data_IF_188903164103
#
_entry.id   IF_188903164103
#
_cell.length_a   1.000
_cell.length_b   1.000
_cell.length_c   1.000
_cell.angle_alpha   90.00
_cell.angle_beta   90.00
_cell.angle_gamma   90.00
#
_symmetry.space_group_name_H-M   'P 1'
#
loop_
_entity.id
_entity.type
_entity.pdbx_description
1 polymer ?
#
# COMPACT_ATOMS: atom_id res chain seq x y z
N UNK A 1 -62.06 18.26 -23.62
CA UNK A 1 -60.90 18.96 -23.07
C UNK A 1 -60.44 17.15 -22.47
N UNK A 2 -59.29 16.89 -22.66
CA UNK A 2 -58.73 15.61 -22.00
C UNK A 2 -57.39 15.99 -21.63
N UNK A 3 -57.33 16.34 -20.53
CA UNK A 3 -55.64 15.91 -19.50
C UNK A 3 -54.43 15.20 -20.31
N UNK A 4 -53.12 16.07 -21.15
CA UNK A 4 -52.16 15.14 -21.62
C UNK A 4 -51.86 14.20 -19.96
N UNK A 5 -51.92 13.17 -20.03
CA UNK A 5 -51.67 11.99 -18.81
C UNK A 5 -49.96 12.04 -18.47
N UNK A 6 -49.63 12.77 -17.43
CA UNK A 6 -48.24 13.24 -16.64
C UNK A 6 -47.33 12.08 -17.33
N UNK A 7 -46.09 11.55 -18.22
CA UNK A 7 -45.41 10.40 -18.15
C UNK A 7 -44.82 10.63 -16.75
N UNK A 8 -44.95 10.09 -16.17
CA UNK A 8 -44.36 9.34 -15.49
C UNK A 8 -43.01 8.79 -15.35
N UNK A 9 -42.13 9.79 -15.13
CA UNK A 9 -40.49 9.76 -15.54
C UNK A 9 -40.26 8.42 -14.53
N UNK A 10 -40.09 7.10 -15.67
CA UNK A 10 -39.79 5.98 -15.03
C UNK A 10 -38.10 6.33 -14.51
N UNK A 11 -37.94 6.50 -12.86
CA UNK A 11 -36.94 6.81 -12.61
C UNK A 11 -35.64 5.33 -13.02
N UNK A 12 -35.01 5.39 -14.12
CA UNK A 12 -34.34 4.66 -14.71
C UNK A 12 -33.00 4.38 -13.77
N UNK A 13 -32.82 3.08 -13.02
CA UNK A 13 -31.73 2.28 -12.59
C UNK A 13 -30.66 2.23 -13.86
N UNK A 14 -29.28 2.91 -13.53
CA UNK A 14 -28.17 3.26 -14.14
C UNK A 14 -27.69 1.85 -14.24
N UNK A 15 -27.43 1.57 -16.13
CA UNK A 15 -27.23 0.62 -17.08
C UNK A 15 -25.74 -0.04 -15.92
N UNK A 16 -25.34 -1.23 -15.95
CA UNK A 16 -24.19 -2.11 -15.55
C UNK A 16 -23.55 -2.12 -16.73
N UNK A 17 -22.17 -1.29 -15.83
CA UNK A 17 -21.26 -0.89 -17.04
C UNK A 17 -20.00 -2.00 -16.96
N UNK A 18 -20.06 -2.98 -17.50
CA UNK A 18 -18.77 -4.43 -18.20
C UNK A 18 -17.43 -3.46 -18.38
N UNK A 19 -16.97 -2.36 -18.76
CA UNK A 19 -15.78 -1.61 -18.83
C UNK A 19 -15.63 -1.48 -17.17
N UNK A 20 -16.28 -1.08 -16.22
CA UNK A 20 -15.96 -0.67 -14.94
C UNK A 20 -15.25 -2.18 -14.00
N UNK A 21 -16.34 -3.51 -14.38
CA UNK A 21 -15.90 -4.48 -13.68
C UNK A 21 -14.65 -4.96 -14.54
N UNK A 22 -14.31 -4.61 -15.86
CA UNK A 22 -13.17 -4.99 -16.20
C UNK A 22 -11.73 -4.25 -15.39
N UNK A 23 -12.10 -2.58 -15.39
CA UNK A 23 -11.44 -2.02 -14.81
C UNK A 23 -10.52 -2.20 -13.52
N UNK A 24 -11.55 -2.66 -12.21
CA UNK A 24 -11.74 -3.40 -11.54
C UNK A 24 -10.41 -4.96 -11.16
N UNK A 25 -10.99 -5.73 -12.45
CA UNK A 25 -10.38 -6.97 -12.63
C UNK A 25 -8.87 -6.43 -12.82
N UNK A 26 -8.69 -5.44 -13.72
CA UNK A 26 -7.05 -4.99 -13.89
C UNK A 26 -6.18 -4.08 -12.95
N UNK A 27 -7.11 -3.70 -11.71
CA UNK A 27 -6.35 -2.96 -10.84
C UNK A 27 -5.96 -4.08 -9.70
N UNK A 28 -6.94 -5.26 -10.10
CA UNK A 28 -7.09 -6.59 -8.73
C UNK A 28 -5.58 -7.21 -9.49
N UNK A 29 -5.39 -7.38 -10.30
CA UNK A 29 -4.07 -8.26 -11.00
C UNK A 29 -2.71 -7.10 -10.68
N UNK A 30 -3.08 -5.56 -10.68
CA UNK A 30 -1.73 -4.86 -10.70
C UNK A 30 -1.28 -4.79 -9.12
N UNK A 31 -2.48 -4.81 -7.95
CA UNK A 31 -2.17 -5.41 -6.55
C UNK A 31 -1.65 -5.96 -6.60
N UNK A 32 -2.03 -7.70 -6.90
CA UNK A 32 -1.17 -8.99 -6.79
C UNK A 32 0.10 -9.08 -7.24
N UNK A 33 0.35 -8.20 -8.61
CA UNK A 33 1.82 -8.42 -8.50
C UNK A 33 2.40 -7.09 -8.00
N UNK A 34 2.30 -6.11 -7.67
CA UNK A 34 2.65 -5.55 -6.63
C UNK A 34 3.10 -6.05 -5.34
N UNK A 35 1.85 -6.73 -4.93
CA UNK A 35 2.22 -7.89 -3.95
C UNK A 35 3.06 -9.00 -3.96
N UNK A 36 3.28 -9.46 -5.28
CA UNK A 36 4.09 -9.95 -5.53
C UNK A 36 5.98 -9.57 -5.93
N UNK A 37 5.86 -8.76 -5.24
CA UNK A 37 7.34 -7.75 -5.38
C UNK A 37 8.03 -8.20 -4.24
N UNK A 38 6.81 -7.58 -2.95
CA UNK A 38 6.94 -7.49 -1.52
C UNK A 38 7.07 -8.94 -1.11
N UNK A 39 6.71 -10.01 -1.71
CA UNK A 39 6.89 -11.52 -1.35
C UNK A 39 8.13 -11.55 -1.60
N UNK A 40 8.63 -11.25 -2.69
CA UNK A 40 9.85 -11.60 -3.31
C UNK A 40 10.71 -11.04 -2.65
N UNK A 41 10.88 -9.78 -1.90
CA UNK A 41 11.35 -9.08 -1.07
C UNK A 41 11.83 -9.63 0.61
N UNK A 42 10.30 -9.98 0.13
CA UNK A 42 10.27 -10.89 1.93
C UNK A 42 11.00 -12.00 1.69
N UNK A 43 10.97 -13.02 0.86
CA UNK A 43 12.06 -14.06 0.57
C UNK A 43 13.33 -13.93 0.21
N UNK A 44 13.74 -12.70 0.16
CA UNK A 44 15.43 -12.45 0.09
C UNK A 44 16.00 -12.54 -1.55
N UNK A 45 14.82 -12.33 -2.21
CA UNK A 45 15.06 -11.85 -3.94
C UNK A 45 15.12 -11.05 -4.18
N UNK A 46 14.58 -9.86 -3.54
CA UNK A 46 14.68 -8.32 -3.84
C UNK A 46 15.75 -7.79 -2.41
N UNK A 47 16.28 -6.50 -2.91
CA UNK A 47 16.87 -6.18 -1.69
C UNK A 47 15.65 -5.27 -0.67
N UNK A 48 16.03 -5.55 0.91
CA UNK A 48 14.92 -4.89 1.24
C UNK A 48 14.61 -3.26 1.44
N UNK A 49 13.28 -2.87 0.85
CA UNK A 49 13.10 -1.12 0.81
C UNK A 49 13.07 -1.04 -0.43
N UNK A 50 13.07 -2.69 -1.37
CA UNK A 50 12.82 -2.40 -2.90
C UNK A 50 10.82 -2.11 -3.41
N UNK A 51 10.05 -2.66 -2.30
CA UNK A 51 9.05 -2.36 -2.76
C UNK A 51 8.33 -1.15 -2.20
N UNK A 52 8.93 -0.28 -1.53
CA UNK A 52 8.39 0.80 -0.86
C UNK A 52 9.64 2.07 -1.71
N UNK A 53 9.98 2.12 -2.57
CA UNK A 53 11.16 2.89 -3.25
C UNK A 53 10.99 3.49 -5.05
N UNK A 54 11.31 3.96 -5.58
CA UNK A 54 11.33 3.95 -6.99
C UNK A 54 10.22 4.01 -7.63
N UNK A 55 9.98 3.78 -8.67
CA UNK A 55 8.79 3.18 -9.78
C UNK A 55 7.70 2.32 -9.03
N UNK A 56 8.43 1.12 -8.14
CA UNK A 56 7.33 0.69 -7.07
C UNK A 56 6.45 1.12 -6.37
N UNK A 57 6.93 2.39 -5.55
CA UNK A 57 5.90 3.21 -4.66
C UNK A 57 5.26 4.04 -6.24
N UNK A 58 5.51 4.26 -6.77
CA UNK A 58 4.41 4.93 -7.78
C UNK A 58 3.24 4.09 -8.30
N UNK A 59 3.82 3.04 -8.33
CA UNK A 59 2.95 1.71 -8.89
C UNK A 59 1.82 1.49 -7.75
N UNK A 60 2.56 0.97 -6.16
CA UNK A 60 1.57 1.18 -5.34
C UNK A 60 0.38 2.05 -5.28
N UNK A 61 0.74 3.28 -5.43
CA UNK A 61 0.02 4.17 -5.15
C UNK A 61 -0.73 4.54 -6.39
N UNK A 62 -0.33 4.64 -7.51
CA UNK A 62 -1.35 4.09 -8.85
C UNK A 62 -2.63 3.14 -8.79
N UNK A 63 -1.94 2.15 -8.00
CA UNK A 63 -2.92 1.00 -7.49
C UNK A 63 -4.24 1.78 -6.91
N UNK A 64 -3.30 2.28 -5.25
CA UNK A 64 -4.50 2.50 -4.40
C UNK A 64 -5.58 3.60 -5.01
N UNK A 65 -4.73 4.41 -5.73
CA UNK A 65 -6.18 5.59 -6.38
C UNK A 65 -6.69 5.01 -7.48
N UNK A 66 -6.45 4.50 -8.27
CA UNK A 66 -7.55 3.83 -9.58
C UNK A 66 -8.37 2.87 -8.38
N UNK A 67 -8.64 2.09 -7.09
CA UNK A 67 -9.32 1.12 -6.42
C UNK A 67 -10.52 2.22 -5.69
N UNK A 68 -9.49 3.20 -5.12
CA UNK A 68 -10.28 4.06 -4.48
C UNK A 68 -11.61 4.91 -5.07
N UNK A 69 -10.85 5.36 -6.24
CA UNK A 69 -11.72 6.17 -7.17
C UNK A 69 -12.99 5.39 -7.73
N UNK A 70 -12.39 4.00 -8.64
CA UNK A 70 -13.35 2.77 -8.82
C UNK A 70 -14.39 2.79 -7.36
N UNK A 71 -14.15 2.81 -6.41
CA UNK A 71 -14.95 2.76 -5.25
C UNK A 71 -16.46 3.66 -4.81
N UNK A 72 -15.67 4.83 -5.35
CA UNK A 72 -16.19 6.37 -5.23
C UNK A 72 -17.31 6.15 -6.32
N UNK A 73 -17.27 5.66 -7.54
CA UNK A 73 -18.32 5.35 -8.61
C UNK A 73 -18.90 4.41 -8.33
N UNK A 74 -18.57 3.17 -8.11
CA UNK A 74 -19.42 1.93 -7.50
C UNK A 74 -20.67 2.76 -6.33
N UNK A 75 -19.98 3.45 -5.27
CA UNK A 75 -20.88 4.27 -4.80
C UNK A 75 -22.40 4.65 -5.50
N UNK A 76 -21.87 5.49 -6.22
CA UNK A 76 -23.40 6.54 -6.78
C UNK A 76 -23.58 5.32 -7.58
N UNK A 77 -23.32 4.50 -8.41
CA UNK A 77 -23.96 3.82 -9.28
C UNK A 77 -24.56 2.55 -8.66
N UNK A 78 -24.51 1.90 -7.35
CA UNK A 78 -24.69 1.65 -6.80
C UNK A 78 -25.95 1.65 -5.62
N UNK A 79 -25.79 3.05 -5.54
CA UNK A 79 -27.02 3.45 -4.62
C UNK A 79 -28.13 4.71 -4.97
N UNK A 80 -28.14 4.75 -6.60
CA UNK A 80 -29.17 5.23 -7.60
C UNK A 80 -30.51 4.00 -8.26
N UNK A 81 -31.58 4.37 -8.57
CA UNK A 81 -32.21 5.92 -8.13
C UNK A 81 -32.09 5.88 -6.56
N UNK A 82 -32.37 5.51 -6.09
CA UNK A 82 -32.63 4.87 -4.15
C UNK A 82 -31.35 4.01 -3.82
N UNK A 83 -30.73 3.92 -2.33
CA UNK A 83 -30.42 3.46 -1.81
C UNK A 83 -30.92 2.07 -1.02
N UNK A 84 -30.26 0.79 -1.58
CA UNK A 84 -30.71 -0.24 -1.27
C UNK A 84 -30.25 -0.92 0.52
N UNK A 85 -30.76 -0.28 1.22
CA UNK A 85 -29.71 -0.18 2.50
C UNK A 85 -29.39 -2.14 3.06
N UNK A 86 -30.83 -2.67 2.84
CA UNK A 86 -30.18 -4.27 3.11
C UNK A 86 -28.80 -4.37 2.02
N UNK A 87 -29.11 -4.42 0.76
CA UNK A 87 -27.84 -4.96 0.27
C UNK A 87 -26.70 -4.04 0.30
N UNK A 88 -26.57 -2.66 0.84
CA UNK A 88 -26.08 -1.14 1.30
C UNK A 88 -24.69 -2.21 2.66
N UNK A 89 -26.19 -2.68 3.72
CA UNK A 89 -25.26 -2.81 4.83
C UNK A 89 -24.23 -4.37 4.85
N UNK A 90 -25.37 -5.52 4.00
CA UNK A 90 -24.16 -6.91 3.76
C UNK A 90 -22.80 -6.54 3.23
N UNK A 91 -22.86 -5.70 2.14
CA UNK A 91 -21.59 -5.09 1.70
C UNK A 91 -20.50 -4.44 2.29
N UNK A 92 -21.15 -3.57 3.44
CA UNK A 92 -20.41 -3.22 4.07
C UNK A 92 -19.88 -4.32 5.64
N UNK A 93 -20.76 -4.42 5.76
CA UNK A 93 -20.93 -5.57 6.50
C UNK A 93 -19.15 -6.64 6.16
N UNK A 94 -19.23 -6.71 5.06
CA UNK A 94 -18.59 -7.99 4.59
C UNK A 94 -17.34 -7.03 4.50
N UNK A 95 -17.08 -5.75 4.13
CA UNK A 95 -15.57 -5.10 3.84
C UNK A 95 -15.14 -5.00 5.18
N UNK A 96 -15.84 -4.69 6.35
CA UNK A 96 -15.55 -4.59 7.65
C UNK A 96 -15.18 -5.75 8.41
N UNK A 97 -16.06 -6.62 8.26
CA UNK A 97 -15.47 -8.31 8.86
C UNK A 97 -13.90 -8.41 7.89
N UNK A 98 -13.61 -8.33 6.52
CA UNK A 98 -13.06 -8.63 5.68
C UNK A 98 -11.65 -7.97 6.41
N UNK A 99 -11.61 -6.52 6.57
CA UNK A 99 -10.86 -5.49 7.17
C UNK A 99 -10.20 -5.93 8.67
N UNK A 100 -11.40 -6.16 9.90
CA UNK A 100 -10.91 -6.85 10.84
C UNK A 100 -10.11 -8.09 10.77
N UNK A 101 -10.61 -9.28 10.10
CA UNK A 101 -9.94 -10.13 9.72
C UNK A 101 -8.47 -10.40 9.61
N UNK A 102 -8.24 -9.35 8.94
CA UNK A 102 -6.74 -9.15 7.95
C UNK A 102 -6.02 -8.51 9.36
N UNK A 103 -6.52 -7.53 9.64
CA UNK A 103 -5.80 -6.90 11.13
C UNK A 103 -5.71 -8.08 12.13
N UNK A 104 -6.81 -8.64 12.69
CA UNK A 104 -6.43 -10.13 13.62
C UNK A 104 -5.21 -11.00 12.99
N UNK A 105 -5.57 -11.67 11.80
CA UNK A 105 -4.56 -12.31 11.27
C UNK A 105 -3.24 -11.42 11.29
N UNK A 106 -2.92 -10.76 10.87
CA UNK A 106 -1.22 -10.02 10.52
C UNK A 106 -0.79 -9.46 12.08
N UNK A 107 -1.95 -9.42 13.00
CA UNK A 107 -1.11 -9.23 14.69
C UNK A 107 -1.59 -10.49 15.05
N UNK A 108 -1.38 -11.27 14.80
CA UNK A 108 -0.63 -12.54 15.05
C UNK A 108 0.53 -13.32 14.25
N UNK A 109 0.48 -12.61 13.06
CA UNK A 109 1.34 -13.24 12.32
C UNK A 109 2.43 -12.83 12.51
N UNK A 110 2.64 -11.21 12.15
CA UNK A 110 3.41 -10.01 11.68
C UNK A 110 2.94 -8.84 13.02
N UNK A 111 2.84 -9.20 14.22
CA UNK A 111 3.02 -8.10 15.68
C UNK A 111 3.23 -6.47 15.22
N UNK A 112 4.34 -6.77 15.35
CA UNK A 112 4.79 -5.46 15.04
C UNK A 112 4.67 -4.33 13.70
N UNK A 113 4.11 -4.56 12.99
CA UNK A 113 4.04 -4.37 11.58
C UNK A 113 1.89 -4.59 11.29
N UNK A 114 1.39 -5.06 11.85
CA UNK A 114 0.02 -5.27 11.77
C UNK A 114 -0.75 -4.25 10.81
N UNK A 115 -1.34 -4.57 10.46
CA UNK A 115 -2.57 -3.83 9.47
C UNK A 115 -3.31 -3.11 10.61
N UNK A 116 -3.31 -2.04 11.26
CA UNK A 116 -4.31 -1.85 11.95
C UNK A 116 -5.07 -0.73 11.07
N UNK A 117 -4.60 0.04 9.90
CA UNK A 117 -5.27 0.87 9.21
C UNK A 117 -5.16 0.81 7.56
N UNK A 118 -5.42 -0.61 6.97
CA UNK A 118 -5.08 -0.74 5.55
C UNK A 118 -6.32 -0.35 4.80
N UNK A 119 -6.49 -0.68 3.64
CA UNK A 119 -7.40 -0.21 2.45
C UNK A 119 -8.43 -0.67 2.55
N UNK A 120 -9.15 -1.94 3.51
CA UNK A 120 -10.04 -2.38 3.40
C UNK A 120 -10.78 -1.51 4.61
N UNK A 121 -10.27 -0.85 5.52
CA UNK A 121 -10.70 -0.15 6.45
C UNK A 121 -10.71 1.53 5.66
N UNK A 122 -10.02 1.96 4.96
CA UNK A 122 -10.40 3.30 4.22
C UNK A 122 -11.56 2.83 3.31
N UNK A 123 -11.60 2.00 2.41
CA UNK A 123 -13.05 1.29 2.15
C UNK A 123 -14.17 1.47 2.94
N UNK A 124 -14.16 1.12 4.20
CA UNK A 124 -15.40 0.71 4.90
C UNK A 124 -15.92 2.57 5.28
N UNK A 125 -14.85 3.09 6.03
CA UNK A 125 -14.94 4.56 6.38
C UNK A 125 -15.78 5.52 5.32
N UNK A 126 -14.78 5.80 4.28
CA UNK A 126 -15.03 6.39 2.95
C UNK A 126 -16.56 5.64 2.18
N UNK A 127 -17.10 4.49 2.76
CA UNK A 127 -18.05 4.37 2.55
C UNK A 127 -19.41 5.17 3.52
N UNK A 128 -19.26 4.98 4.61
CA UNK A 128 -19.90 5.53 5.79
C UNK A 128 -20.05 7.45 4.97
N UNK A 129 -18.71 7.66 4.80
CA UNK A 129 -18.69 9.38 4.62
C UNK A 129 -19.81 9.46 3.05
N UNK A 130 -19.63 8.73 2.08
CA UNK A 130 -19.92 8.95 1.05
C UNK A 130 -21.54 8.27 0.70
N UNK A 131 -21.84 7.58 1.54
CA UNK A 131 -23.46 7.48 1.54
C UNK A 131 -23.84 8.83 2.39
N UNK A 132 -23.47 9.68 3.41
CA UNK A 132 -23.66 10.77 3.72
C UNK A 132 -23.77 11.89 2.58
N UNK A 133 -23.18 11.80 1.97
CA UNK A 133 -22.58 13.01 0.73
C UNK A 133 -23.62 12.93 -0.48
N UNK A 134 -24.16 11.44 -0.31
CA UNK A 134 -25.23 10.54 -1.90
C UNK A 134 -26.36 11.64 -1.54
N UNK A 135 -26.45 11.82 0.19
CA UNK A 135 -27.79 12.59 -0.04
C UNK A 135 -27.67 14.08 0.63
N UNK A 136 -26.06 14.59 0.09
CA UNK A 136 -26.32 15.72 -0.14
C UNK A 136 -26.51 16.42 -1.36
N UNK A 137 -26.89 17.76 -1.42
CA UNK A 137 -26.76 18.60 -2.61
C UNK A 137 -25.07 18.27 -3.44
N UNK A 138 -25.09 17.60 -4.69
CA UNK A 138 -23.59 17.72 -5.31
C UNK A 138 -23.03 18.92 -5.13
N UNK A 139 -23.27 19.82 -4.92
CA UNK A 139 -22.29 21.16 -4.81
C UNK A 139 -21.46 20.55 -3.32
N UNK A 140 -21.66 19.88 -1.96
CA UNK A 140 -20.98 19.71 -0.76
C UNK A 140 -19.94 18.38 -1.70
N UNK A 141 -20.75 17.64 -2.21
CA UNK A 141 -19.49 16.66 -3.04
C UNK A 141 -18.31 17.24 -3.78
N UNK A 142 -18.81 18.25 -4.15
CA UNK A 142 -17.67 19.19 -5.27
C UNK A 142 -16.92 19.93 -4.55
N UNK A 143 -17.15 20.75 -3.38
CA UNK A 143 -16.39 21.30 -2.01
C UNK A 143 -15.54 20.58 -1.93
N UNK A 144 -16.31 19.28 -0.99
CA UNK A 144 -15.25 18.02 -0.38
C UNK A 144 -13.94 17.79 -1.40
N UNK A 145 -14.21 17.27 -2.63
CA UNK A 145 -13.03 17.14 -3.47
C UNK A 145 -12.02 18.09 -4.11
N UNK A 146 -12.97 19.41 -3.88
CA UNK A 146 -12.03 20.39 -4.54
C UNK A 146 -10.78 21.08 -3.03
N UNK A 147 -11.61 20.87 -1.98
CA UNK A 147 -10.67 20.90 -0.30
C UNK A 147 -10.18 19.92 -0.35
N UNK A 148 -10.40 18.76 -0.30
CA UNK A 148 -9.55 16.94 -0.27
C UNK A 148 -8.14 17.48 -1.34
N UNK A 149 -8.31 18.10 -2.39
CA UNK A 149 -7.53 18.20 -3.99
C UNK A 149 -6.72 19.31 -3.41
N UNK A 150 -7.13 20.09 -2.44
CA UNK A 150 -6.08 21.75 -2.92
C UNK A 150 -5.48 21.33 -1.29
N UNK A 151 -5.75 20.77 -0.55
CA UNK A 151 -4.83 20.24 0.79
C UNK A 151 -4.02 18.93 0.41
N UNK A 152 -4.37 18.14 -0.72
CA UNK A 152 -2.98 17.33 -1.39
C UNK A 152 -2.10 17.98 -2.23
N UNK A 153 -2.36 18.90 -2.50
CA UNK A 153 -1.53 19.79 -3.39
C UNK A 153 -0.20 20.79 -2.32
N UNK A 154 -1.21 21.25 -1.30
CA UNK A 154 -0.69 21.99 0.02
C UNK A 154 0.26 20.83 0.65
N UNK A 155 0.31 19.68 0.63
CA UNK A 155 0.71 18.74 1.42
C UNK A 155 1.84 18.23 0.48
N UNK A 156 1.82 18.13 -1.12
CA UNK A 156 3.22 17.55 -1.20
C UNK A 156 4.10 18.76 -2.48
N UNK A 157 3.49 19.75 -2.44
CA UNK A 157 3.98 21.23 -2.85
C UNK A 157 4.06 22.38 -2.53
N UNK A 158 3.49 22.51 -1.00
CA UNK A 158 3.77 23.74 -0.31
C UNK A 158 4.95 23.36 0.96
N UNK A 159 4.79 24.43 1.89
CA UNK A 159 5.89 24.08 3.35
C UNK A 159 5.69 22.81 4.09
N UNK A 160 6.45 22.06 4.17
CA UNK A 160 6.67 20.64 5.12
C UNK A 160 6.23 20.98 6.22
N UNK A 161 5.20 20.01 6.25
CA UNK A 161 4.88 20.18 7.39
C UNK A 161 3.60 20.61 7.93
N UNK A 162 3.23 21.42 6.91
CA UNK A 162 1.74 22.36 7.15
C UNK A 162 0.66 21.78 7.53
N UNK A 163 0.43 20.51 7.12
CA UNK A 163 -0.84 19.92 7.14
C UNK A 163 -0.51 18.24 8.71
N UNK A 164 1.10 18.65 8.59
CA UNK A 164 1.11 17.44 9.42
C UNK A 164 1.98 17.61 10.89
N UNK A 165 0.82 16.88 11.68
CA UNK A 165 1.10 16.86 13.24
C UNK A 165 1.64 15.61 13.97
N UNK A 166 2.92 15.50 14.84
CA UNK A 166 3.10 14.74 15.79
C UNK A 166 1.75 14.34 16.65
N UNK A 167 0.95 14.64 16.71
CA UNK A 167 -0.64 14.75 17.52
C UNK A 167 -1.16 13.47 16.89
N UNK A 168 -1.27 13.26 15.68
CA UNK A 168 -1.89 12.57 14.89
C UNK A 168 -0.65 11.11 14.75
N UNK A 169 0.29 10.54 15.13
CA UNK A 169 1.28 9.73 15.39
C UNK A 169 0.86 8.39 16.01
N UNK A 170 0.08 8.85 16.77
CA UNK A 170 -0.21 7.68 17.87
C UNK A 170 -1.53 6.60 16.79
N UNK A 171 -1.30 5.28 16.42
CA UNK A 171 -2.54 4.42 15.49
C UNK A 171 -3.91 4.92 15.75
N UNK A 172 -4.11 4.64 16.71
CA UNK A 172 -5.45 5.25 17.02
C UNK A 172 -6.24 6.69 16.44
N UNK A 173 -5.35 7.41 16.07
CA UNK A 173 -5.12 9.09 15.37
C UNK A 173 -4.77 8.76 13.83
N UNK A 174 -3.48 8.22 13.58
CA UNK A 174 -3.17 7.84 12.33
C UNK A 174 -4.18 7.98 11.65
N UNK A 175 -5.08 6.72 11.55
CA UNK A 175 -5.54 6.66 10.31
C UNK A 175 -6.48 8.21 9.47
N UNK A 176 -6.21 9.20 10.48
CA UNK A 176 -6.78 10.36 9.74
C UNK A 176 -5.89 11.36 8.42
N UNK A 177 -4.91 10.48 8.69
CA UNK A 177 -3.36 10.98 7.95
C UNK A 177 -3.01 12.12 7.55
N UNK A 178 -2.91 12.67 8.73
CA UNK A 178 -2.27 13.65 9.45
C UNK A 178 -0.96 13.89 10.59
N UNK A 179 -0.39 12.44 10.00
CA UNK A 179 0.50 11.90 11.45
C UNK A 179 1.78 12.27 10.18
N UNK A 180 3.15 12.50 11.34
CA UNK A 180 4.13 13.07 10.60
C UNK A 180 5.25 11.64 10.66
N UNK A 181 5.40 11.12 11.87
CA UNK A 181 5.91 9.75 12.09
C UNK A 181 4.49 8.52 12.05
N UNK A 182 3.92 8.11 11.48
CA UNK A 182 2.69 6.92 11.73
C UNK A 182 3.69 5.76 12.05
N UNK A 183 3.49 5.07 13.32
CA UNK A 183 3.94 3.46 13.48
C UNK A 183 4.23 2.57 12.30
N UNK A 184 4.27 1.99 11.76
CA UNK A 184 4.95 0.85 10.87
C UNK A 184 3.54 0.26 10.82
N UNK A 185 3.14 -0.54 9.22
CA UNK A 185 2.27 -1.44 8.76
C UNK A 185 2.24 -1.75 7.77
N UNK A 186 2.09 -3.27 7.66
CA UNK A 186 1.88 -4.15 6.00
C UNK A 186 1.21 -3.27 5.31
N UNK A 187 0.06 -2.62 5.62
CA UNK A 187 -0.96 -2.07 4.80
C UNK A 187 -1.37 -0.82 5.02
N UNK A 188 -1.13 0.19 5.31
CA UNK A 188 -1.46 1.49 5.45
C UNK A 188 -1.96 2.64 5.07
N UNK A 189 -3.31 2.85 4.81
CA UNK A 189 -4.02 3.95 3.78
C UNK A 189 -5.05 4.46 4.15
N UNK A 190 -4.39 5.48 5.13
CA UNK A 190 -5.21 7.05 5.99
C UNK A 190 -6.24 7.36 5.34
N UNK A 191 -7.15 8.18 6.09
CA UNK A 191 -8.17 8.65 4.88
C UNK A 191 -7.72 9.75 4.53
N UNK A 192 -6.39 10.58 4.66
CA UNK A 192 -5.78 11.59 4.11
C UNK A 192 -5.03 10.86 3.65
N UNK A 193 -4.17 11.30 2.17
CA UNK A 193 -4.59 11.87 1.30
C UNK A 193 -5.98 10.85 0.21
N UNK A 194 -6.21 9.78 0.58
CA UNK A 194 -6.68 8.78 -0.29
C UNK A 194 -8.62 8.85 -0.20
N UNK A 195 -9.07 10.02 0.68
CA UNK A 195 -10.26 10.29 0.63
C UNK A 195 -10.45 11.16 -0.85
N UNK A 196 -9.23 11.75 -1.59
CA UNK A 196 -8.91 12.39 -2.84
C UNK A 196 -9.71 11.46 -3.87
N UNK A 197 -8.94 10.61 -4.61
CA UNK A 197 -9.46 9.44 -5.40
C UNK A 197 -10.86 9.43 -5.20
N UNK A 198 -11.22 8.62 -3.91
CA UNK A 198 -12.50 8.47 -3.70
C UNK A 198 -13.35 9.43 -4.09
N UNK A 199 -13.05 11.00 -3.69
CA UNK A 199 -14.01 11.47 -3.95
C UNK A 199 -14.33 12.56 -5.48
N UNK A 200 -12.96 12.14 -5.89
CA UNK A 200 -13.23 12.26 -7.59
C UNK A 200 -14.58 11.51 -8.58
N UNK A 201 -13.70 9.94 -7.66
CA UNK A 201 -14.87 9.15 -8.13
C UNK A 201 -16.10 9.36 -8.06
N UNK A 202 -16.34 9.83 -6.61
CA UNK A 202 -18.05 10.14 -6.31
C UNK A 202 -18.34 11.23 -7.17
N UNK A 203 -17.81 12.01 -7.22
CA UNK A 203 -17.95 13.44 -7.87
C UNK A 203 -18.46 13.34 -9.46
N UNK A 204 -17.59 12.63 -9.71
CA UNK A 204 -17.57 12.07 -11.28
C UNK A 204 -18.54 11.64 -12.24
N UNK A 205 -19.12 10.81 -11.19
CA UNK A 205 -20.41 9.40 -11.44
C UNK A 205 -21.40 10.40 -10.83
N UNK A 206 -21.46 10.91 -9.93
CA UNK A 206 -22.45 11.92 -9.20
C UNK A 206 -22.87 12.84 -10.50
N UNK A 207 -22.51 13.55 -11.40
CA UNK A 207 -22.07 14.43 -12.42
C UNK A 207 -22.61 13.49 -13.73
N UNK A 208 -22.03 12.01 -14.06
CA UNK A 208 -21.94 11.31 -14.88
C UNK A 208 -23.93 10.73 -15.14
N UNK A 209 -24.17 10.65 -14.12
CA UNK A 209 -25.57 9.97 -13.99
C UNK A 209 -26.65 11.14 -14.69
N UNK A 210 -26.40 12.11 -14.16
CA UNK A 210 -27.09 13.20 -14.54
C UNK A 210 -27.24 13.55 -16.27
N UNK A 211 -26.14 12.86 -17.08
CA UNK A 211 -26.16 12.74 -18.43
C UNK A 211 -26.26 10.94 -19.23
N UNK A 212 -26.22 11.21 -20.34
CA UNK A 212 -26.49 9.79 -21.39
C UNK A 212 -24.66 9.27 -21.65
N UNK A 213 -23.88 9.61 -20.45
CA UNK A 213 -22.22 9.26 -20.35
C UNK A 213 -22.62 7.87 -20.05
N UNK A 214 -23.25 7.40 -18.70
CA UNK A 214 -23.17 6.38 -18.32
C UNK A 214 -23.54 4.85 -19.48
N UNK A 215 -25.02 5.58 -20.11
CA UNK A 215 -25.60 4.73 -20.66
C UNK A 215 -24.43 4.02 -22.71
N UNK A 216 -23.46 5.01 -22.85
CA UNK A 216 -22.59 5.22 -23.87
C UNK A 216 -21.44 4.33 -23.77
N UNK A 217 -20.92 4.42 -22.28
CA UNK A 217 -20.06 3.28 -21.45
C UNK A 217 -20.35 2.01 -21.62
N UNK A 218 -22.17 1.80 -20.78
CA UNK A 218 -22.86 0.47 -20.79
C UNK A 218 -22.73 -0.02 -22.05
N UNK A 219 -22.96 0.80 -23.31
CA UNK A 219 -22.60 0.15 -24.58
C UNK A 219 -21.28 -0.52 -25.30
N UNK A 220 -20.12 0.38 -24.85
CA UNK A 220 -19.02 -0.12 -25.78
C UNK A 220 -18.48 -0.99 -24.91
N UNK A 221 -19.11 -1.87 -23.26
CA UNK A 221 -17.97 -2.80 -22.97
C UNK A 221 -18.94 -3.79 -22.12
N UNK A 222 -19.12 -5.11 -23.06
CA UNK A 222 -19.60 -6.22 -22.46
C UNK A 222 -19.48 -7.09 -21.57
N UNK A 223 -18.07 -6.20 -20.83
CA UNK A 223 -18.14 -7.15 -19.45
C UNK A 223 -17.53 -8.83 -19.71
N UNK A 224 -16.99 -9.06 -21.14
CA UNK A 224 -17.21 -10.95 -21.33
C UNK A 224 -15.43 -10.99 -21.22
N UNK A 225 -14.87 -10.03 -21.23
CA UNK A 225 -13.38 -10.43 -20.75
C UNK A 225 -12.89 -11.08 -19.43
N UNK A 226 -12.09 -11.72 -19.52
CA UNK A 226 -11.71 -12.39 -18.43
C UNK A 226 -11.62 -11.55 -16.86
N UNK A 227 -10.78 -10.43 -16.95
CA UNK A 227 -10.70 -10.04 -15.90
C UNK A 227 -11.48 -9.34 -14.98
N UNK A 228 -13.01 -9.07 -15.87
CA UNK A 228 -14.10 -8.43 -15.59
C UNK A 228 -15.03 -9.50 -14.57
N UNK A 229 -14.54 -11.07 -14.75
CA UNK A 229 -15.01 -11.73 -13.61
C UNK A 229 -14.16 -11.64 -12.31
N UNK A 230 -12.84 -11.39 -12.25
CA UNK A 230 -12.60 -10.58 -11.14
C UNK A 230 -12.96 -9.75 -10.12
N UNK A 231 -13.06 -8.61 -11.41
CA UNK A 231 -13.60 -7.31 -10.75
C UNK A 231 -15.35 -7.88 -10.30
N UNK A 232 -16.09 -8.43 -10.39
CA UNK A 232 -17.15 -9.27 -10.24
C UNK A 232 -17.02 -9.72 -8.80
N UNK A 233 -15.85 -10.67 -8.75
CA UNK A 233 -15.46 -11.59 -7.27
C UNK A 233 -14.09 -10.72 -6.67
N UNK A 234 -14.22 -9.17 -6.61
CA UNK A 234 -13.37 -8.41 -6.04
C UNK A 234 -12.71 -8.75 -4.79
N UNK A 235 -13.78 -8.81 -3.74
CA UNK A 235 -13.16 -8.86 -2.94
C UNK A 235 -12.89 -10.82 -2.16
N UNK A 236 -13.35 -11.47 -3.08
CA UNK A 236 -13.18 -12.77 -2.55
C UNK A 236 -11.34 -12.82 -3.55
N UNK A 237 -11.26 -12.46 -4.70
CA UNK A 237 -9.79 -12.34 -5.39
C UNK A 237 -8.91 -11.15 -3.70
N UNK A 238 -9.60 -10.32 -3.85
CA UNK A 238 -8.41 -9.60 -2.79
C UNK A 238 -8.01 -10.36 -0.83
N UNK A 239 -8.78 -11.02 -1.09
CA UNK A 239 -8.92 -11.78 0.24
C UNK A 239 -7.77 -13.31 0.15
N UNK A 240 -7.88 -13.45 -1.30
CA UNK A 240 -7.34 -14.89 -1.98
C UNK A 240 -5.96 -14.67 -2.90
N UNK A 241 -5.58 -13.72 -2.90
CA UNK A 241 -4.72 -13.31 -3.40
C UNK A 241 -3.17 -13.43 -2.44
N UNK A 242 -3.21 -12.91 -1.55
CA UNK A 242 -1.51 -12.68 -0.78
C UNK A 242 -1.21 -14.06 -0.08
N UNK A 243 -2.30 -14.57 0.63
CA UNK A 243 -1.83 -16.19 1.10
C UNK A 243 -1.46 -17.26 -0.12
N UNK A 244 -2.12 -17.10 -1.38
CA UNK A 244 -1.66 -17.34 -2.70
C UNK A 244 -0.45 -17.29 -3.19
N UNK A 245 0.12 -16.22 -3.20
CA UNK A 245 1.26 -14.98 -3.47
C UNK A 245 2.66 -15.42 -2.37
N UNK A 246 2.25 -15.58 -1.28
CA UNK A 246 3.00 -15.46 -0.56
C UNK A 246 3.36 -17.43 -0.66
N UNK A 247 2.68 -18.33 -0.57
CA UNK A 247 2.52 -19.74 -1.04
C UNK A 247 3.42 -20.28 -2.13
N UNK A 248 3.27 -19.68 -3.29
CA UNK A 248 4.00 -19.03 -4.54
C UNK A 248 5.35 -18.87 -4.13
N UNK A 249 5.63 -17.44 -3.40
CA UNK A 249 7.10 -17.55 -3.18
C UNK A 249 8.08 -18.12 -2.24
N UNK A 250 6.97 -18.64 -1.12
CA UNK A 250 7.59 -19.40 -0.52
C UNK A 250 8.12 -21.20 -1.32
N UNK A 251 7.21 -21.46 -1.94
CA UNK A 251 7.31 -22.67 -2.45
C UNK A 251 9.01 -22.43 -3.71
N UNK A 252 8.60 -21.56 -4.11
CA UNK A 252 9.97 -20.81 -5.10
C UNK A 252 11.22 -21.03 -4.23
N UNK A 253 10.64 -20.16 -3.25
CA UNK A 253 12.41 -20.35 -2.24
C UNK A 253 13.06 -21.70 -1.93
N UNK A 254 12.00 -23.02 -1.61
CA UNK A 254 12.63 -23.89 -1.28
C UNK A 254 12.94 -24.69 -2.70
N UNK A 255 12.60 -24.31 -3.93
CA UNK A 255 13.44 -25.13 -4.98
C UNK A 255 14.80 -23.84 -5.60
N UNK A 256 14.35 -22.81 -5.68
CA UNK A 256 15.41 -21.72 -6.16
C UNK A 256 15.68 -20.96 -4.92
N UNK A 257 16.63 -21.29 -3.97
CA UNK A 257 16.81 -20.40 -2.53
C UNK A 257 17.70 -19.20 -3.25
N UNK A 258 17.25 -18.57 -2.58
CA UNK A 258 17.45 -16.62 -2.63
C UNK A 258 19.20 -16.15 -2.55
N UNK A 259 19.98 -15.78 -3.60
CA UNK A 259 21.12 -15.54 -3.19
C UNK A 259 21.27 -15.23 -1.82
N UNK A 260 22.46 -16.12 -1.44
CA UNK A 260 22.99 -15.22 0.14
C UNK A 260 23.88 -14.07 -0.08
N UNK A 261 23.25 -13.48 1.38
CA UNK A 261 23.97 -12.00 0.92
C UNK A 261 25.37 -12.17 1.14
N UNK A 262 26.11 -11.36 0.46
CA UNK A 262 27.31 -11.47 -0.25
C UNK A 262 28.52 -10.75 1.67
N UNK A 263 28.89 -12.10 2.26
CA UNK A 263 29.39 -11.78 3.43
C UNK A 263 29.94 -10.75 3.29
N UNK A 264 31.16 -10.62 2.61
CA UNK A 264 31.61 -9.13 2.34
C UNK A 264 31.10 -8.39 2.61
N UNK A 265 30.37 -7.94 1.60
CA UNK A 265 29.57 -6.76 1.35
C UNK A 265 29.03 -6.31 2.95
N UNK A 266 27.91 -7.16 3.36
CA UNK A 266 27.59 -7.59 4.94
C UNK A 266 28.31 -6.94 5.96
N UNK A 267 29.70 -7.67 5.98
CA UNK A 267 30.89 -7.32 6.90
C UNK A 267 31.00 -5.96 6.61
N UNK A 268 31.16 -5.76 5.52
CA UNK A 268 31.72 -3.67 5.41
C UNK A 268 30.72 -2.88 5.83
N UNK A 269 29.58 -3.10 5.60
CA UNK A 269 28.36 -2.53 6.09
C UNK A 269 28.04 -2.09 7.32
N UNK A 270 28.22 -3.40 8.15
CA UNK A 270 28.37 -3.14 9.52
C UNK A 270 29.48 -2.53 10.11
N UNK A 271 30.48 -2.87 9.90
CA UNK A 271 31.93 -2.42 10.23
C UNK A 271 31.74 -1.02 9.94
N UNK A 272 31.33 -0.03 8.87
CA UNK A 272 31.14 0.89 8.82
C UNK A 272 30.25 2.04 9.47
N UNK A 273 28.98 1.16 9.84
CA UNK A 273 27.80 1.80 10.27
C UNK A 273 28.09 2.07 12.09
N UNK A 274 28.64 0.87 12.69
CA UNK A 274 29.33 1.12 13.72
C UNK A 274 30.27 1.85 13.74
N UNK A 275 31.46 2.33 13.04
CA UNK A 275 32.82 2.99 13.07
C UNK A 275 32.15 4.63 12.66
N UNK A 276 31.48 4.96 11.82
CA UNK A 276 31.15 5.82 12.10
C UNK A 276 30.60 7.03 12.47
N UNK A 277 29.92 6.08 13.43
CA UNK A 277 29.30 6.65 14.99
C UNK A 277 30.70 7.39 15.78
N UNK A 278 31.46 6.85 15.54
CA UNK A 278 32.57 7.20 16.47
C UNK A 278 33.79 8.07 15.72
N UNK A 279 34.24 7.83 14.39
CA UNK A 279 35.68 8.31 14.27
C UNK A 279 35.36 8.72 12.46
N UNK A 280 34.36 9.36 12.06
CA UNK A 280 34.07 9.73 10.47
C UNK A 280 33.92 8.64 9.53
N UNK A 281 33.45 8.82 8.53
CA UNK A 281 33.49 8.60 7.36
C UNK A 281 34.55 7.80 6.62
N UNK A 282 35.44 8.75 6.29
CA UNK A 282 36.75 8.34 5.37
C UNK A 282 37.87 7.61 6.41
N UNK A 283 38.08 7.44 7.50
CA UNK A 283 38.62 6.78 8.37
C UNK A 283 38.10 5.48 8.86
N UNK A 284 36.83 5.29 8.58
CA UNK A 284 36.02 3.81 9.08
C UNK A 284 36.21 3.50 7.76
N UNK A 285 36.01 3.83 6.34
CA UNK A 285 36.15 2.81 5.20
C UNK A 285 37.62 1.91 5.16
N UNK A 286 38.70 3.39 5.25
CA UNK A 286 40.22 2.49 5.15
C UNK A 286 39.86 1.32 6.22
N UNK A 287 39.51 1.53 7.43
CA UNK A 287 39.83 0.59 8.32
C UNK A 287 38.88 -0.59 8.33
N UNK A 288 37.40 -0.41 7.94
CA UNK A 288 36.80 -1.63 7.64
C UNK A 288 37.72 -2.69 6.00
N UNK A 289 38.18 -2.00 5.15
CA UNK A 289 38.69 -2.36 3.93
C UNK A 289 40.05 -3.71 4.79
N UNK A 290 40.93 -2.58 5.66
CA UNK A 290 41.93 -3.45 6.04
C UNK A 290 41.22 -4.36 6.86
N UNK A 291 40.62 -4.68 8.10
CA UNK A 291 40.25 -5.68 8.50
C UNK A 291 39.37 -6.72 8.01
N UNK A 292 38.98 -6.38 7.08
CA UNK A 292 38.02 -7.71 6.07
C UNK A 292 39.39 -7.98 5.64
N UNK A 293 40.47 -7.23 5.06
CA UNK A 293 41.56 -7.90 3.94
C UNK A 293 42.75 -9.27 5.47
N UNK A 294 42.70 -8.14 6.10
CA UNK A 294 43.58 -9.41 7.54
C UNK A 294 43.11 -10.28 7.99
N UNK A 295 41.55 -10.36 8.11
CA UNK A 295 40.82 -11.06 8.40
C UNK A 295 40.57 -12.59 7.54
N UNK A 296 40.72 -12.12 6.40
CA UNK A 296 40.28 -13.07 5.12
C UNK A 296 41.95 -13.77 4.75
N UNK A 297 42.96 -12.87 4.67
CA UNK A 297 44.24 -13.40 4.80
C UNK A 297 44.53 -14.56 5.78
N UNK A 298 44.03 -14.56 6.78
CA UNK A 298 44.04 -15.04 8.09
C UNK A 298 43.36 -16.34 8.44
N UNK A 299 42.42 -16.52 7.05
CA UNK A 299 41.03 -17.58 7.59
C UNK A 299 40.45 -17.11 8.74
N UNK A 300 40.46 -16.05 8.79
CA UNK A 300 39.25 -15.67 10.12
C UNK A 300 38.26 -15.66 9.47
N UNK A 301 37.58 -14.99 8.44
CA UNK A 301 36.57 -14.88 7.89
C UNK A 301 35.59 -15.16 8.84
N UNK A 302 35.10 -16.75 7.65
CA UNK A 302 34.53 -17.72 7.72
C UNK A 302 33.96 -18.31 9.23
N UNK A 303 34.97 -18.38 10.10
CA UNK A 303 34.34 -18.49 11.42
C UNK A 303 34.45 -17.34 12.32
N UNK A 304 34.45 -16.09 11.83
CA UNK A 304 33.78 -15.08 12.60
C UNK A 304 32.41 -15.02 12.16
N UNK A 305 31.86 -15.23 10.57
CA UNK A 305 30.85 -14.70 10.15
C UNK A 305 29.95 -16.31 10.98
N UNK A 306 30.88 -17.33 11.41
CA UNK A 306 30.10 -18.57 11.47
C UNK A 306 29.64 -18.58 13.42
N UNK A 307 29.98 -17.21 14.08
CA UNK A 307 29.84 -16.89 15.42
C UNK A 307 30.87 -17.53 16.36
N UNK A 308 31.94 -19.34 15.45
CA UNK A 308 33.08 -19.32 16.12
C UNK A 308 34.17 -18.82 16.98
N UNK A 309 33.69 -17.36 16.16
CA UNK A 309 35.03 -16.46 17.22
C UNK A 309 34.44 -14.96 17.25
N UNK A 310 34.58 -14.79 18.50
CA UNK A 310 34.21 -13.36 19.35
C UNK A 310 35.08 -12.14 18.85
N UNK A 311 34.77 -11.03 18.38
CA UNK A 311 35.49 -10.02 17.79
C UNK A 311 35.81 -9.40 19.62
N UNK A 312 35.35 -9.61 20.69
CA UNK A 312 35.44 -9.19 21.84
C UNK A 312 36.67 -9.75 22.63
N UNK A 313 36.64 -10.98 22.29
CA UNK A 313 37.44 -12.10 22.96
C UNK A 313 38.33 -12.90 22.17
N UNK A 314 38.43 -13.03 21.19
CA UNK A 314 39.64 -13.37 19.96
C UNK A 314 40.94 -12.70 20.01
N UNK A 315 41.83 -12.59 20.62
CA UNK A 315 43.56 -11.90 20.37
C UNK A 315 43.71 -11.42 19.10
N UNK A 316 43.70 -12.45 18.28
CA UNK A 316 43.88 -12.03 16.48
C UNK A 316 43.03 -11.39 15.97
N UNK A 317 41.83 -11.44 16.58
CA UNK A 317 40.73 -10.24 16.41
C UNK A 317 40.85 -8.70 16.35
N UNK A 318 41.42 -8.94 18.07
CA UNK A 318 42.18 -7.22 18.20
C UNK A 318 43.05 -6.63 17.99
N UNK A 319 44.15 -7.80 17.50
CA UNK A 319 45.76 -7.38 16.76
C UNK A 319 45.28 -6.97 15.56
N UNK A 320 44.41 -7.53 14.55
CA UNK A 320 44.08 -7.01 13.07
C UNK A 320 43.74 -5.91 13.71
N UNK A 321 42.43 -5.70 14.58
CA UNK A 321 41.71 -3.86 14.49
C UNK A 321 42.99 -3.21 15.07
N UNK A 322 43.91 -3.58 15.90
CA UNK A 322 44.46 -2.18 16.60
C UNK A 322 45.70 -2.31 15.26
N UNK A 323 46.43 -2.74 14.35
CA UNK A 323 46.92 -2.79 13.23
C UNK A 323 46.11 -1.76 11.87
N UNK A 324 45.12 -2.50 11.79
CA UNK A 324 44.52 -1.58 11.02
C UNK A 324 43.32 -0.11 11.56
N UNK A 325 43.89 -0.29 12.33
CA UNK A 325 42.98 1.57 13.39
C UNK A 325 44.38 2.59 13.40
N UNK A 326 46.52 1.57 13.33
CA UNK A 326 47.75 2.81 13.09
C UNK A 326 47.64 2.63 11.69
N UNK A 327 47.03 1.90 10.72
CA UNK A 327 47.42 2.39 9.22
C UNK A 327 46.08 3.35 8.44
N UNK A 328 45.01 3.14 8.90
CA UNK A 328 43.68 4.26 8.99
C UNK A 328 44.39 5.62 9.25
N UNK A 329 45.16 5.63 10.23
CA UNK A 329 45.39 7.37 10.89
C UNK A 329 46.58 8.04 9.97
#
# INVERSE_FOLDING_TARGET
>A
MTLPATETDVVTKPPRIGLLDTARGVALIAMASYHFSWDMEFMGYLAPGTAETGWLKIYARAIATTFLFIVGISLVLSSKPEIRWPSFWKRFGMIAAAAAAISIATRIAMPDEWIYFGILHCIAVLTLIGVVFLRLPLAFTLIATLALFAAWITDNFGPPGLLRSSFFDPRYLAWIGLAVMPERSNDYVPLFPWATPFFAGLTIASIAIRTRLLHRLAAIGTGSWWPARLGRHSLAFYLIHQPVLIGIAYGLSLVVPPQAPDPVATYLRQCNASCVMQQGEALCRSFCECTLEKLQAQALFTPLQAGAIDIQNDERVQTIAAECSAEAE
#
